data_IF_425680022014
#
_entry.id   IF_425680022014
#
_cell.length_a   1.000
_cell.length_b   1.000
_cell.length_c   1.000
_cell.angle_alpha   90.00
_cell.angle_beta   90.00
_cell.angle_gamma   90.00
#
_symmetry.space_group_name_H-M   'P 1'
#
loop_
_entity.id
_entity.type
_entity.pdbx_description
1 polymer ?
#
# COMPACT_ATOMS: atom_id res chain seq x y z
N UNK A 1 -41.09 3.57 -27.65
CA UNK A 1 -41.51 4.34 -25.86
C UNK A 1 -41.47 3.24 -24.94
N UNK A 2 -41.81 1.69 -24.64
CA UNK A 2 -41.26 1.02 -24.47
C UNK A 2 -39.27 0.54 -23.86
N UNK A 3 -39.38 0.36 -25.23
CA UNK A 3 -37.32 0.16 -25.51
C UNK A 3 -36.73 1.01 -24.87
N UNK A 4 -37.06 2.67 -25.07
CA UNK A 4 -36.20 3.73 -25.07
C UNK A 4 -36.46 3.96 -23.24
N UNK A 5 -37.08 3.33 -22.45
CA UNK A 5 -37.49 3.13 -21.15
C UNK A 5 -36.63 2.03 -20.33
N UNK A 6 -36.20 1.02 -21.58
CA UNK A 6 -35.80 -0.02 -20.83
C UNK A 6 -34.18 0.22 -20.97
N UNK A 7 -33.85 0.86 -22.08
CA UNK A 7 -32.32 1.78 -21.97
C UNK A 7 -32.16 2.62 -21.23
N UNK A 8 -33.25 3.63 -20.72
CA UNK A 8 -33.03 4.52 -19.84
C UNK A 8 -32.16 3.76 -18.13
N UNK A 9 -33.50 3.15 -18.16
CA UNK A 9 -33.40 2.01 -17.09
C UNK A 9 -31.48 1.16 -16.84
N UNK A 10 -31.99 1.05 -17.66
CA UNK A 10 -30.58 0.39 -17.93
C UNK A 10 -29.02 0.87 -17.81
N UNK A 11 -29.73 2.47 -18.49
CA UNK A 11 -28.07 3.37 -18.31
C UNK A 11 -28.45 3.65 -16.73
N UNK A 12 -29.42 4.14 -16.10
CA UNK A 12 -29.72 4.44 -14.93
C UNK A 12 -28.70 3.36 -13.92
N UNK A 13 -29.16 2.06 -14.18
CA UNK A 13 -28.98 1.22 -13.18
C UNK A 13 -26.86 1.05 -13.79
N UNK A 14 -26.65 1.08 -14.69
CA UNK A 14 -24.92 0.95 -14.90
C UNK A 14 -24.06 2.00 -14.36
N UNK A 15 -24.92 3.15 -14.11
CA UNK A 15 -24.00 4.32 -13.67
C UNK A 15 -24.36 4.20 -12.01
N UNK A 16 -25.44 3.43 -11.07
CA UNK A 16 -25.47 2.96 -9.77
C UNK A 16 -24.70 2.54 -9.61
N UNK A 17 -24.24 1.02 -10.24
CA UNK A 17 -23.56 0.09 -10.07
C UNK A 17 -22.42 0.36 -10.24
N UNK A 18 -21.88 0.96 -11.03
CA UNK A 18 -19.91 1.41 -11.35
C UNK A 18 -19.81 2.16 -10.03
N UNK A 19 -20.56 3.09 -9.31
CA UNK A 19 -20.21 4.01 -7.65
C UNK A 19 -20.58 3.14 -6.95
N UNK A 20 -21.29 2.72 -6.64
CA UNK A 20 -21.75 1.41 -5.59
C UNK A 20 -20.01 0.50 -5.53
N UNK A 21 -19.68 -0.35 -6.81
CA UNK A 21 -19.05 -0.80 -6.54
C UNK A 21 -17.27 -0.27 -6.47
N UNK A 22 -16.97 0.82 -6.55
CA UNK A 22 -16.16 2.18 -6.35
C UNK A 22 -15.92 2.65 -5.27
N UNK A 23 -17.48 3.00 -4.72
CA UNK A 23 -17.22 3.13 -2.89
C UNK A 23 -16.72 2.06 -2.42
N UNK A 24 -17.43 0.40 -2.62
CA UNK A 24 -16.83 -0.34 -2.06
C UNK A 24 -15.40 -1.01 -1.64
N UNK A 25 -14.89 -0.72 -3.40
CA UNK A 25 -13.48 -1.53 -3.34
C UNK A 25 -12.73 0.01 -2.54
N UNK A 26 -12.96 1.07 -2.39
CA UNK A 26 -12.11 2.23 -1.75
C UNK A 26 -12.43 2.21 -0.22
N UNK A 27 -13.70 1.40 -0.04
CA UNK A 27 -14.20 1.07 1.60
C UNK A 27 -13.24 0.14 2.44
N UNK A 28 -13.20 -0.58 1.31
CA UNK A 28 -12.15 -1.96 1.88
C UNK A 28 -11.25 -1.66 2.01
N UNK A 29 -10.36 -0.81 1.00
CA UNK A 29 -8.98 -0.28 0.90
C UNK A 29 -9.03 0.69 2.10
N UNK A 30 -9.68 1.69 2.58
CA UNK A 30 -9.75 2.24 3.70
C UNK A 30 -9.65 1.46 5.33
N UNK A 31 -10.54 0.65 5.16
CA UNK A 31 -10.40 -0.31 6.20
C UNK A 31 -9.56 -1.00 6.33
N UNK A 32 -8.18 -1.85 5.22
CA UNK A 32 -6.85 -2.41 5.22
C UNK A 32 -5.98 -0.70 6.35
N UNK A 33 -6.47 -0.11 5.44
CA UNK A 33 -5.50 1.37 5.78
C UNK A 33 -5.37 1.57 7.03
N UNK A 34 -6.86 1.31 8.02
CA UNK A 34 -6.71 1.51 9.06
C UNK A 34 -6.54 0.53 10.32
N UNK A 35 -6.58 -0.77 9.57
CA UNK A 35 -5.84 -1.87 10.42
C UNK A 35 -4.43 -1.89 10.43
N UNK A 36 -3.62 -1.43 9.42
CA UNK A 36 -2.27 -0.85 9.29
C UNK A 36 -1.98 0.25 10.52
N UNK A 37 -2.21 1.09 10.02
CA UNK A 37 -2.36 2.37 11.71
C UNK A 37 -2.56 1.57 12.76
N UNK A 38 -3.44 0.91 13.21
CA UNK A 38 -3.46 0.11 14.72
C UNK A 38 -2.88 -0.62 14.60
N UNK A 39 -2.25 -1.64 13.81
CA UNK A 39 -1.18 -2.71 13.81
C UNK A 39 0.21 -1.87 14.40
N UNK A 40 0.69 -0.61 13.83
CA UNK A 40 1.66 -0.28 13.07
C UNK A 40 1.84 0.67 14.56
N UNK A 41 0.66 1.29 15.50
CA UNK A 41 0.01 1.69 16.73
C UNK A 41 1.28 0.72 17.87
N UNK A 42 0.13 -0.18 17.48
CA UNK A 42 0.22 -1.06 18.62
C UNK A 42 1.64 -1.80 18.65
N UNK A 43 2.26 -1.93 17.57
CA UNK A 43 3.95 -2.19 17.34
C UNK A 43 5.17 -1.47 18.30
N UNK A 44 4.41 -0.31 17.61
CA UNK A 44 5.38 0.95 18.35
C UNK A 44 5.23 1.16 19.62
N UNK A 45 4.41 0.92 20.40
CA UNK A 45 4.35 0.65 21.91
C UNK A 45 5.59 -0.41 22.02
N UNK A 46 5.08 -1.31 21.61
CA UNK A 46 5.90 -2.95 22.20
C UNK A 46 7.39 -2.63 21.75
N UNK A 47 7.56 -2.32 20.37
CA UNK A 47 9.10 -2.21 20.15
C UNK A 47 9.93 -1.27 20.70
N UNK A 48 9.50 0.01 21.40
CA UNK A 48 9.98 1.11 22.19
C UNK A 48 10.30 0.50 23.05
N UNK A 49 8.91 -0.31 23.78
CA UNK A 49 10.05 -0.80 25.21
C UNK A 49 10.73 -1.84 25.38
N UNK A 50 10.93 -2.55 24.10
CA UNK A 50 11.70 -3.76 24.58
C UNK A 50 13.15 -3.37 23.58
N UNK A 51 13.34 -2.52 22.70
CA UNK A 51 14.61 -2.84 21.84
C UNK A 51 14.48 -1.18 21.33
N UNK A 52 14.27 -0.34 21.52
CA UNK A 52 14.12 1.59 21.31
C UNK A 52 14.45 1.20 19.39
N UNK A 53 14.00 0.50 18.65
CA UNK A 53 13.55 0.78 17.64
C UNK A 53 12.37 0.79 16.88
N UNK A 54 12.34 1.75 15.63
CA UNK A 54 10.69 2.36 15.51
C UNK A 54 10.78 2.18 13.84
N UNK A 55 11.11 1.70 13.61
CA UNK A 55 11.47 2.02 11.57
C UNK A 55 10.31 1.27 11.19
N UNK A 56 9.84 0.08 11.35
CA UNK A 56 9.08 -1.11 10.81
C UNK A 56 7.82 -0.25 11.44
N UNK A 57 7.50 0.00 12.37
CA UNK A 57 6.40 0.81 12.93
C UNK A 57 5.55 1.61 12.30
N UNK A 58 6.82 2.31 12.35
CA UNK A 58 6.77 3.54 11.63
C UNK A 58 6.33 3.69 9.84
N UNK A 59 7.04 2.63 9.32
CA UNK A 59 6.07 2.52 8.09
C UNK A 59 4.95 2.02 8.08
N UNK A 60 4.68 0.99 8.40
CA UNK A 60 2.93 0.83 8.89
C UNK A 60 2.31 1.69 8.67
N UNK A 61 2.51 2.48 9.72
CA UNK A 61 1.46 3.70 9.76
C UNK A 61 1.40 4.69 9.10
N UNK A 62 2.69 5.21 8.71
CA UNK A 62 2.79 6.28 7.11
C UNK A 62 1.87 5.30 5.94
N UNK A 63 2.48 3.92 5.38
CA UNK A 63 1.67 3.46 4.81
C UNK A 63 0.03 3.40 5.10
N UNK A 64 -0.51 2.93 5.89
CA UNK A 64 -1.93 2.90 6.59
C UNK A 64 -2.84 4.65 6.51
N UNK A 65 -2.08 5.26 6.58
CA UNK A 65 -2.65 6.63 6.62
C UNK A 65 -2.45 7.22 5.36
N UNK A 66 -1.76 7.18 4.53
CA UNK A 66 -1.70 7.33 2.84
C UNK A 66 -3.13 6.35 2.55
N UNK A 67 -2.98 5.15 2.23
CA UNK A 67 -4.48 4.51 1.92
C UNK A 67 -5.26 5.19 2.66
N UNK A 68 -5.46 5.27 3.65
CA UNK A 68 -6.94 5.42 4.34
C UNK A 68 -7.25 7.03 3.51
N UNK A 69 -6.58 8.15 3.72
CA UNK A 69 -6.42 9.35 3.23
C UNK A 69 -7.10 9.55 1.89
N UNK A 70 -6.36 8.85 0.71
CA UNK A 70 -6.82 8.37 -0.86
C UNK A 70 -7.78 7.40 -0.92
N UNK A 71 -8.66 6.51 -0.02
CA UNK A 71 -10.06 6.22 -0.02
C UNK A 71 -11.03 6.98 0.49
N UNK A 72 -10.60 7.89 1.77
CA UNK A 72 -11.67 8.89 1.68
C UNK A 72 -11.68 9.77 0.66
N UNK A 73 -10.93 10.16 -0.32
CA UNK A 73 -11.27 10.95 -1.20
C UNK A 73 -12.05 10.13 -2.93
N UNK A 74 -11.25 9.03 -2.56
CA UNK A 74 -12.38 7.93 -3.75
C UNK A 74 -13.75 8.08 -3.49
N UNK A 75 -13.92 7.60 -1.75
CA UNK A 75 -15.34 7.30 -1.78
C UNK A 75 -16.34 9.07 -1.70
N UNK A 76 -15.39 9.93 -1.43
CA UNK A 76 -15.85 11.18 -1.23
C UNK A 76 -16.24 11.78 -2.52
N UNK A 77 -15.40 11.32 -3.13
CA UNK A 77 -15.50 11.51 -5.22
C UNK A 77 -16.61 10.66 -5.65
N UNK A 78 -17.08 9.88 -5.09
CA UNK A 78 -18.19 8.65 -5.61
C UNK A 78 -19.41 9.45 -5.18
N UNK A 79 -19.28 10.30 -3.52
CA UNK A 79 -20.40 11.26 -3.48
C UNK A 79 -20.46 12.50 -4.22
N UNK A 80 -20.11 13.27 -4.29
CA UNK A 80 -19.56 14.87 -4.98
C UNK A 80 -20.36 14.94 -6.28
N UNK A 81 -20.31 13.81 -6.88
CA UNK A 81 -20.69 14.07 -8.43
C UNK A 81 -19.74 15.15 -9.17
N UNK A 82 -18.56 15.44 -8.68
CA UNK A 82 -18.00 15.99 -9.20
C UNK A 82 -16.65 15.69 -9.88
N UNK A 83 -16.49 16.27 -11.00
CA UNK A 83 -15.57 16.26 -11.76
C UNK A 83 -13.96 16.60 -11.38
N UNK A 84 -13.83 17.44 -10.52
CA UNK A 84 -12.85 18.04 -9.80
C UNK A 84 -12.49 17.22 -9.00
N UNK A 85 -13.45 16.55 -8.20
CA UNK A 85 -12.75 15.06 -7.07
C UNK A 85 -12.66 14.33 -7.54
N UNK A 86 -13.01 13.80 -8.28
CA UNK A 86 -12.83 12.66 -9.07
C UNK A 86 -11.38 12.84 -10.11
N UNK A 87 -11.00 13.59 -11.05
CA UNK A 87 -9.96 14.44 -11.31
C UNK A 87 -8.47 14.40 -10.41
N UNK A 88 -8.82 14.89 -9.18
CA UNK A 88 -7.87 14.78 -8.42
C UNK A 88 -7.17 13.12 -7.79
N UNK A 89 -8.50 12.87 -7.40
CA UNK A 89 -8.73 11.24 -7.14
C UNK A 89 -7.77 10.27 -7.89
N UNK A 90 -8.01 10.41 -9.34
CA UNK A 90 -7.27 9.51 -10.70
C UNK A 90 -5.89 10.36 -10.87
N UNK A 91 -5.78 11.42 -10.48
CA UNK A 91 -4.11 12.03 -10.27
C UNK A 91 -3.64 11.34 -9.18
N UNK A 92 -4.19 11.31 -8.24
CA UNK A 92 -3.00 10.79 -7.30
C UNK A 92 -2.87 9.17 -7.05
N UNK A 93 -3.96 8.91 -7.83
CA UNK A 93 -3.63 6.98 -7.89
C UNK A 93 -3.10 6.77 -8.71
N UNK A 94 -2.47 7.48 -10.41
CA UNK A 94 -2.00 7.66 -11.07
C UNK A 94 -0.47 7.47 -11.18
N UNK A 95 -0.67 8.91 -9.96
CA UNK A 95 1.28 8.92 -9.63
C UNK A 95 1.63 7.99 -8.79
N UNK A 96 0.60 6.60 -7.87
CA UNK A 96 1.14 5.89 -6.67
C UNK A 96 1.08 4.63 -7.96
N UNK A 97 0.43 4.54 -9.38
CA UNK A 97 0.71 3.47 -9.74
C UNK A 97 2.14 3.11 -10.46
N UNK A 98 2.46 4.79 -10.76
CA UNK A 98 3.71 5.06 -11.74
C UNK A 98 4.98 4.60 -10.42
N UNK A 99 4.72 5.03 -9.15
CA UNK A 99 6.01 4.92 -8.04
C UNK A 99 5.76 3.38 -7.94
N UNK A 100 4.89 2.83 -7.60
CA UNK A 100 5.09 1.65 -7.36
C UNK A 100 5.92 0.29 -8.43
N UNK A 101 5.01 0.87 -9.57
CA UNK A 101 5.75 0.12 -10.57
C UNK A 101 7.52 -0.09 -10.70
N UNK A 102 8.00 1.17 -10.53
CA UNK A 102 9.03 1.99 -10.27
C UNK A 102 9.58 1.08 -9.02
N UNK A 103 9.24 0.99 -8.11
CA UNK A 103 9.93 0.04 -7.00
C UNK A 103 9.21 -1.18 -6.97
N UNK A 104 8.51 -1.69 -7.36
CA UNK A 104 8.43 -3.26 -8.09
C UNK A 104 9.58 -3.86 -9.04
N UNK A 105 10.02 -2.83 -9.99
CA UNK A 105 10.83 -2.90 -10.96
C UNK A 105 12.01 -2.81 -10.33
N UNK A 106 12.71 -1.92 -9.53
CA UNK A 106 14.01 -2.22 -8.63
C UNK A 106 14.18 -3.70 -7.95
N UNK A 107 12.58 -3.68 -7.30
CA UNK A 107 12.90 -5.34 -6.58
C UNK A 107 13.39 -6.20 -7.56
N UNK A 108 12.80 -5.97 -8.69
CA UNK A 108 12.94 -7.49 -9.68
C UNK A 108 14.21 -7.38 -10.22
N UNK A 109 14.45 -6.33 -10.46
CA UNK A 109 16.10 -6.03 -11.35
C UNK A 109 17.09 -6.01 -10.97
N UNK A 110 17.03 -6.28 -9.35
CA UNK A 110 17.85 -6.34 -8.39
C UNK A 110 17.86 -7.74 -7.52
N UNK A 111 18.70 -9.23 -8.26
CA UNK A 111 18.72 -9.70 -7.49
C UNK A 111 19.99 -9.35 -6.68
N UNK A 112 19.90 -9.57 -5.66
CA UNK A 112 20.75 -8.62 -4.11
C UNK A 112 22.05 -9.95 -4.72
N UNK A 113 22.99 -9.13 -4.97
CA UNK A 113 24.41 -10.10 -4.48
C UNK A 113 24.00 -10.30 -3.08
N UNK A 114 23.48 -11.01 -2.68
CA UNK A 114 22.82 -11.27 -1.21
C UNK A 114 24.15 -11.47 -0.03
N UNK A 115 25.33 -11.76 -0.39
CA UNK A 115 26.40 -11.75 0.59
C UNK A 115 27.16 -10.52 0.86
N UNK A 116 27.46 -9.63 -0.31
CA UNK A 116 28.18 -8.41 -0.22
C UNK A 116 27.48 -7.29 0.45
N UNK A 117 26.20 -7.22 0.05
CA UNK A 117 25.11 -6.35 0.39
C UNK A 117 24.54 -6.76 1.90
N UNK A 118 24.86 -7.74 2.47
CA UNK A 118 24.30 -8.23 3.96
C UNK A 118 25.57 -8.12 4.79
N UNK A 119 26.41 -8.76 4.04
CA UNK A 119 28.12 -8.30 4.77
C UNK A 119 28.19 -6.57 5.47
N UNK A 120 27.99 -5.79 4.10
CA UNK A 120 28.29 -4.30 4.58
C UNK A 120 27.32 -4.00 5.50
N UNK A 121 25.93 -4.34 5.71
CA UNK A 121 24.45 -3.94 6.42
C UNK A 121 25.07 -4.32 8.08
N UNK A 122 25.26 -5.77 7.74
CA UNK A 122 25.60 -6.50 9.00
C UNK A 122 26.38 -5.82 10.01
N UNK A 123 28.23 -5.29 8.86
CA UNK A 123 28.84 -4.47 10.07
C UNK A 123 28.54 -3.37 10.12
N UNK A 124 27.89 -2.61 9.80
CA UNK A 124 27.19 -1.04 9.85
C UNK A 124 26.39 -1.28 11.24
N UNK A 125 25.57 -2.56 11.41
CA UNK A 125 24.55 -2.62 12.17
C UNK A 125 25.48 -3.31 13.63
N UNK A 126 26.55 -3.94 13.30
CA UNK A 126 27.39 -4.78 14.51
C UNK A 126 28.33 -3.02 15.42
N UNK A 127 28.68 -2.29 14.50
CA UNK A 127 29.02 -0.79 14.90
C UNK A 127 28.22 -0.07 15.75
N UNK A 128 27.18 -0.09 14.91
CA UNK A 128 26.44 1.42 15.15
C UNK A 128 25.10 0.95 16.03
N UNK A 129 24.69 -1.13 15.53
CA UNK A 129 22.95 -0.65 16.40
C UNK A 129 23.15 -2.75 16.63
N UNK A 130 23.61 -2.73 17.70
CA UNK A 130 23.77 -4.03 18.23
C UNK A 130 22.57 -4.95 18.13
N UNK A 131 21.70 -4.15 19.04
CA UNK A 131 20.08 -4.49 19.82
C UNK A 131 19.92 -5.08 18.00
N UNK A 132 19.51 -4.85 17.15
CA UNK A 132 19.16 -5.00 15.84
C UNK A 132 19.68 -6.41 15.64
N UNK A 133 21.15 -6.72 15.61
CA UNK A 133 21.71 -8.03 15.51
C UNK A 133 21.53 -8.89 16.29
N UNK A 134 20.97 -8.78 17.49
CA UNK A 134 20.45 -9.87 18.42
C UNK A 134 19.41 -10.24 18.46
N UNK A 135 18.11 -8.79 18.34
CA UNK A 135 16.74 -9.18 17.77
C UNK A 135 16.93 -10.47 16.39
N UNK A 136 18.00 -10.24 15.31
CA UNK A 136 17.91 -10.94 14.30
C UNK A 136 18.17 -12.25 14.39
N UNK A 137 19.19 -12.81 15.03
CA UNK A 137 20.09 -13.97 15.72
C UNK A 137 18.83 -14.27 16.42
N UNK A 138 18.13 -13.73 17.52
CA UNK A 138 17.24 -14.99 17.63
C UNK A 138 15.74 -15.04 17.17
N UNK A 139 15.69 -14.28 16.39
CA UNK A 139 14.12 -14.62 15.38
C UNK A 139 14.59 -15.30 14.54
N UNK A 140 15.92 -15.92 13.92
CA UNK A 140 16.25 -16.57 12.78
C UNK A 140 16.72 -17.70 13.50
N UNK A 141 16.93 -17.81 14.80
CA UNK A 141 17.78 -19.03 15.87
C UNK A 141 19.17 -19.25 15.25
N UNK A 142 19.74 -18.19 14.39
CA UNK A 142 21.52 -17.98 14.44
C UNK A 142 22.39 -17.39 15.22
N UNK A 143 23.59 -17.11 14.71
CA UNK A 143 24.69 -16.73 15.62
C UNK A 143 25.39 -15.91 14.61
N UNK A 144 26.09 -14.68 14.84
CA UNK A 144 26.90 -14.11 14.07
C UNK A 144 26.84 -14.54 12.14
N UNK A 145 27.01 -13.82 11.42
CA UNK A 145 26.68 -13.51 10.04
C UNK A 145 27.43 -14.29 9.10
N UNK A 146 28.26 -14.88 8.66
CA UNK A 146 28.70 -15.78 8.20
C UNK A 146 28.96 -17.46 9.23
N UNK A 147 29.26 -17.44 10.35
CA UNK A 147 29.51 -17.98 11.07
C UNK A 147 29.52 -17.77 12.41
N UNK A 148 29.36 -18.55 13.65
CA UNK A 148 28.88 -18.76 14.95
C UNK A 148 30.18 -17.22 16.25
N UNK A 149 30.68 -17.17 15.11
CA UNK A 149 32.35 -16.41 15.69
C UNK A 149 32.14 -15.23 14.96
N UNK A 150 31.22 -14.73 13.32
CA UNK A 150 31.95 -13.79 12.71
C UNK A 150 30.56 -12.89 13.51
N UNK A 151 31.26 -11.30 14.15
CA UNK A 151 30.60 -10.90 14.84
C UNK A 151 28.86 -10.89 15.12
N UNK A 152 28.82 -12.00 15.98
CA UNK A 152 27.92 -12.35 17.21
C UNK A 152 27.60 -11.38 18.37
N UNK A 153 26.15 -11.15 18.23
CA UNK A 153 25.35 -10.15 19.43
C UNK A 153 24.61 -11.56 20.52
N UNK A 154 24.76 -11.55 21.48
CA UNK A 154 26.38 -11.27 22.31
C UNK A 154 27.09 -12.36 21.79
N UNK A 155 28.27 -11.84 21.86
CA UNK A 155 29.99 -12.45 21.63
C UNK A 155 29.73 -14.09 21.79
N UNK A 156 29.10 -14.56 22.92
CA UNK A 156 28.95 -15.68 23.19
C UNK A 156 27.14 -16.80 22.99
N UNK A 157 27.05 -16.00 22.11
CA UNK A 157 25.83 -16.36 21.57
C UNK A 157 25.47 -18.12 21.03
N UNK A 158 26.83 -18.58 20.96
CA UNK A 158 27.03 -20.11 20.60
C UNK A 158 27.56 -20.64 21.47
N UNK A 159 28.32 -20.26 22.89
CA UNK A 159 28.76 -21.03 23.54
C UNK A 159 28.54 -22.56 24.50
N UNK A 160 26.71 -22.45 24.10
CA UNK A 160 26.30 -23.58 24.83
C UNK A 160 25.18 -24.05 23.63
N UNK A 161 25.98 -25.36 23.18
CA UNK A 161 25.16 -25.94 22.49
C UNK A 161 23.96 -26.76 22.48
N UNK A 162 23.86 -26.55 24.12
CA UNK A 162 22.37 -26.68 24.52
C UNK A 162 21.01 -25.76 24.21
N UNK A 163 21.51 -24.45 24.33
CA UNK A 163 20.62 -23.10 23.99
C UNK A 163 21.01 -22.24 23.33
N UNK A 164 22.08 -22.04 22.63
CA UNK A 164 23.05 -21.50 21.68
C UNK A 164 22.73 -21.96 20.70
N UNK A 165 23.02 -20.86 19.20
CA UNK A 165 22.69 -21.02 17.93
C UNK A 165 24.37 -21.57 17.60
N UNK A 166 23.94 -22.60 16.74
CA UNK A 166 25.61 -22.55 16.16
C UNK A 166 25.79 -22.79 14.54
N UNK A 167 24.71 -22.29 14.04
CA UNK A 167 24.85 -21.68 12.64
C UNK A 167 25.52 -19.91 12.50
N UNK A 168 25.60 -19.48 10.98
CA UNK A 168 25.66 -18.00 10.72
C UNK A 168 24.30 -17.82 10.52
N UNK A 169 23.95 -16.52 9.87
CA UNK A 169 22.86 -15.85 9.59
C UNK A 169 22.47 -15.77 8.08
N UNK A 170 23.62 -15.53 7.77
CA UNK A 170 24.00 -15.50 6.34
C UNK A 170 22.77 -16.50 5.19
N UNK A 171 23.10 -17.58 5.65
CA UNK A 171 21.62 -18.94 4.97
C UNK A 171 19.93 -18.33 5.21
N UNK A 172 19.91 -18.46 6.59
CA UNK A 172 18.49 -18.13 7.17
C UNK A 172 18.10 -16.74 6.40
N UNK A 173 18.93 -15.67 6.49
CA UNK A 173 18.61 -14.17 6.10
C UNK A 173 18.38 -14.53 4.45
N UNK A 174 18.79 -15.16 3.73
CA UNK A 174 18.89 -15.02 2.31
C UNK A 174 17.63 -15.63 1.80
N UNK A 175 17.20 -16.84 2.69
CA UNK A 175 16.22 -17.73 2.50
C UNK A 175 14.83 -16.82 3.35
N UNK A 176 14.49 -15.97 4.22
CA UNK A 176 13.77 -15.10 4.98
C UNK A 176 13.65 -13.62 3.45
N UNK A 177 14.52 -13.01 3.31
CA UNK A 177 14.54 -12.34 2.39
C UNK A 177 14.34 -12.41 0.80
N UNK A 178 14.69 -13.72 0.45
CA UNK A 178 13.78 -14.47 -0.95
C UNK A 178 12.83 -14.58 -1.19
N UNK A 179 11.80 -15.20 0.62
CA UNK A 179 10.33 -15.32 0.71
C UNK A 179 9.98 -13.96 0.55
N UNK A 180 10.36 -12.90 1.44
CA UNK A 180 9.72 -11.76 1.56
C UNK A 180 9.62 -11.34 0.30
N UNK A 181 10.81 -11.24 -0.54
CA UNK A 181 11.06 -10.35 -1.70
C UNK A 181 9.77 -10.90 -2.89
N UNK A 182 9.48 -12.49 -2.56
CA UNK A 182 8.52 -12.67 -3.25
C UNK A 182 7.51 -12.42 -3.02
N UNK A 183 7.07 -12.26 -1.69
CA UNK A 183 6.17 -11.61 -1.24
C UNK A 183 5.75 -10.54 -1.65
N UNK A 184 6.50 -9.30 -1.84
CA UNK A 184 6.59 -8.25 -2.62
C UNK A 184 5.99 -7.81 -3.39
N UNK A 185 6.74 -8.45 -4.14
CA UNK A 185 6.80 -9.30 -5.75
C UNK A 185 4.77 -9.30 -5.85
N UNK A 186 4.35 -10.59 -5.52
CA UNK A 186 3.12 -10.42 -5.92
C UNK A 186 2.19 -9.63 -5.21
N UNK A 187 2.28 -9.87 -4.53
CA UNK A 187 1.26 -8.44 -3.28
C UNK A 187 1.42 -6.94 -4.11
N UNK A 188 2.60 -6.72 -4.33
CA UNK A 188 2.08 -5.28 -4.99
C UNK A 188 1.68 -5.38 -7.15
N UNK A 189 2.35 -6.61 -7.42
CA UNK A 189 1.44 -7.02 -8.93
C UNK A 189 -0.13 -7.01 -8.41
N UNK A 190 -0.47 -7.26 -7.80
CA UNK A 190 -1.60 -7.56 -7.27
C UNK A 190 -2.74 -5.88 -7.41
N UNK A 191 -1.86 -5.23 -6.44
CA UNK A 191 -1.94 -3.97 -6.13
C UNK A 191 -1.65 -3.27 -6.82
N UNK A 192 -0.71 -3.06 -7.76
CA UNK A 192 -1.23 -2.24 -8.92
C UNK A 192 -2.61 -2.77 -9.66
N UNK A 193 -3.04 -3.99 -10.19
CA UNK A 193 -3.89 -4.15 -10.89
C UNK A 193 -5.33 -3.65 -10.36
N UNK A 194 -5.33 -4.02 -9.09
CA UNK A 194 -6.46 -2.98 -8.45
C UNK A 194 -6.59 -1.95 -8.44
N UNK A 195 -5.41 -1.21 -8.96
CA UNK A 195 -5.43 0.35 -8.98
C UNK A 195 -5.65 0.91 -10.04
N UNK A 196 -5.38 0.04 -11.30
CA UNK A 196 -5.62 0.17 -12.32
C UNK A 196 -7.44 0.21 -12.46
N UNK A 197 -7.81 -0.75 -12.21
CA UNK A 197 -9.08 -1.46 -12.06
C UNK A 197 -9.86 0.12 -11.61
N UNK A 198 -9.58 0.31 -10.38
CA UNK A 198 -10.19 1.83 -9.94
C UNK A 198 -10.14 3.23 -10.81
N UNK A 199 -8.67 3.58 -10.90
CA UNK A 199 -8.79 4.03 -12.13
C UNK A 199 -9.50 3.72 -13.34
N UNK A 200 -9.33 2.85 -14.10
CA UNK A 200 -10.84 3.13 -15.26
C UNK A 200 -11.43 2.93 -14.77
N UNK A 201 -12.52 3.15 -13.64
CA UNK A 201 -13.81 3.20 -12.84
C UNK A 201 -13.75 4.65 -12.83
N UNK A 202 -12.81 4.66 -12.09
CA UNK A 202 -12.71 7.00 -11.57
C UNK A 202 -12.46 7.61 -13.14
N UNK A 203 -11.49 7.26 -13.63
CA UNK A 203 -12.19 8.07 -15.58
C UNK A 203 -13.49 8.20 -16.32
N UNK A 204 -13.98 6.67 -16.16
CA UNK A 204 -15.14 6.39 -16.72
C UNK A 204 -16.31 7.05 -16.18
N UNK A 205 -16.24 7.41 -14.64
CA UNK A 205 -17.33 8.30 -13.82
C UNK A 205 -17.13 9.46 -14.52
N UNK A 206 -15.85 10.26 -14.47
CA UNK A 206 -15.30 11.21 -14.86
C UNK A 206 -16.28 11.77 -16.20
N UNK A 207 -15.35 10.81 -17.41
CA UNK A 207 -16.15 11.17 -18.64
C UNK A 207 -17.56 11.42 -18.57
N UNK A 208 -18.26 10.25 -18.38
CA UNK A 208 -19.54 10.48 -17.91
C UNK A 208 -20.49 11.97 -17.05
N UNK A 209 -19.65 12.34 -16.39
CA UNK A 209 -19.83 13.61 -15.64
C UNK A 209 -20.05 14.57 -16.16
N UNK A 210 -18.47 14.51 -17.44
CA UNK A 210 -18.14 15.55 -18.35
C UNK A 210 -19.53 15.88 -19.43
N UNK A 211 -19.39 14.68 -20.00
CA UNK A 211 -20.69 14.70 -20.78
C UNK A 211 -21.86 14.39 -20.62
N UNK A 212 -22.37 14.47 -19.33
CA UNK A 212 -23.67 15.12 -18.74
C UNK A 212 -23.76 16.47 -18.52
N UNK A 213 -22.77 17.16 -18.15
CA UNK A 213 -22.70 18.43 -17.96
C UNK A 213 -22.89 19.20 -19.24
N UNK A 214 -22.01 18.78 -20.48
CA UNK A 214 -22.12 19.46 -21.81
C UNK A 214 -23.55 18.86 -22.19
N UNK A 215 -23.56 17.78 -22.45
CA UNK A 215 -25.27 17.97 -22.20
C UNK A 215 -26.25 18.84 -22.09
N UNK A 216 -26.38 19.19 -20.42
CA UNK A 216 -27.15 20.01 -20.05
C UNK A 216 -27.10 21.67 -20.75
N UNK A 217 -25.46 21.64 -20.86
CA UNK A 217 -25.08 23.64 -21.08
C UNK A 217 -25.68 23.77 -22.92
N UNK A 218 -25.85 22.44 -23.52
CA UNK A 218 -26.10 23.03 -25.24
C UNK A 218 -27.95 23.02 -25.19
N UNK A 219 -29.04 22.92 -24.04
CA UNK A 219 -30.20 23.04 -24.18
C UNK A 219 -30.58 24.15 -23.64
N UNK A 220 -30.60 25.29 -24.69
CA UNK A 220 -31.25 26.81 -24.52
C UNK A 220 -32.85 26.80 -23.84
N UNK A 221 -32.23 27.65 -22.98
CA UNK A 221 -33.41 28.00 -22.28
C UNK A 221 -33.98 27.59 -20.84
N UNK A 222 -33.26 27.11 -20.03
CA UNK A 222 -33.47 26.62 -18.50
C UNK A 222 -32.19 26.90 -17.31
N UNK A 223 -32.52 28.68 -17.52
CA UNK A 223 -31.79 29.02 -16.52
C UNK A 223 -32.37 29.50 -15.06
N UNK A 224 -33.22 28.86 -15.12
CA UNK A 224 -34.31 29.01 -13.68
C UNK A 224 -34.41 28.10 -13.35
N UNK A 225 -34.25 27.56 -11.77
CA UNK A 225 -34.80 26.23 -11.11
C UNK A 225 -34.83 25.15 -11.20
N UNK A 226 -33.65 24.40 -11.92
CA UNK A 226 -32.99 23.09 -11.23
C UNK A 226 -32.27 22.89 -10.18
N UNK A 227 -33.13 22.37 -8.77
CA UNK A 227 -32.16 22.06 -7.59
C UNK A 227 -30.89 21.43 -7.61
N UNK A 228 -30.63 21.09 -9.17
CA UNK A 228 -29.03 19.96 -9.08
C UNK A 228 -27.83 20.99 -8.91
N UNK A 229 -28.32 22.49 -9.09
CA UNK A 229 -27.22 23.40 -9.09
C UNK A 229 -27.18 23.65 -7.67
N UNK A 230 -28.09 23.80 -7.14
CA UNK A 230 -28.12 24.65 -5.63
C UNK A 230 -27.25 23.95 -4.48
N UNK A 231 -26.47 22.57 -4.77
CA UNK A 231 -25.51 21.87 -3.81
C UNK A 231 -24.57 21.87 -4.46
N UNK A 232 -23.97 22.73 -5.02
CA UNK A 232 -22.26 22.58 -5.93
C UNK A 232 -21.83 23.89 -6.21
N UNK A 233 -22.23 24.93 -5.21
CA UNK A 233 -21.49 25.97 -4.74
C UNK A 233 -20.89 25.43 -3.50
#
# INVERSE_FOLDING_TARGET
MANDFGEYLDQLAGNQTMRVLHMTMNGIAGIAGIFFIVTGVASLFDMYKVFGGSTVPIFYIVIGSLVALISMVGIAGSIKRSQYVFGTYSGILALLVVVQIIGLLVVWLRPFDVEDKFSNVWEKMYENDPDSIRYIEKDLKCCGFTSPVDMPVPANCSVKKKFGFVRGCLKPLEHEWRHSRHMVLWIGTAMVGAQIVALGMGAELARRYKNARQGYQRVPGHMEGSPLIRNTA
#
